data_IF_214094147937
#
_entry.id   IF_214094147937
#
_cell.length_a   1.000
_cell.length_b   1.000
_cell.length_c   1.000
_cell.angle_alpha   90.00
_cell.angle_beta   90.00
_cell.angle_gamma   90.00
#
_symmetry.space_group_name_H-M   'P 1'
#
loop_
_entity.id
_entity.type
_entity.pdbx_description
1 polymer ?
#
# COMPACT_ATOMS: atom_id res chain seq x y z
N UNK A 1 -8.26 -9.05 -10.57
CA UNK A 1 -8.65 -10.12 -11.74
C UNK A 1 -7.10 -10.74 -12.01
N UNK A 2 -6.79 -11.91 -12.70
CA UNK A 2 -5.30 -11.88 -13.51
C UNK A 2 -5.95 -11.62 -15.14
N UNK A 3 -5.34 -11.28 -15.66
CA UNK A 3 -5.78 -11.18 -16.76
C UNK A 3 -4.58 -11.69 -18.19
N UNK A 4 -4.48 -13.05 -18.92
CA UNK A 4 -3.47 -12.86 -19.75
C UNK A 4 -3.61 -12.68 -21.36
N UNK A 5 -2.60 -11.77 -21.84
CA UNK A 5 -2.53 -10.62 -22.73
C UNK A 5 -2.49 -11.63 -24.03
N UNK A 6 -1.73 -12.86 -24.12
CA UNK A 6 -1.57 -13.93 -24.98
C UNK A 6 -2.67 -14.78 -25.30
N UNK A 7 -3.71 -14.80 -24.48
CA UNK A 7 -5.21 -15.57 -24.63
C UNK A 7 -6.28 -14.59 -24.63
N UNK A 8 -5.65 -13.33 -24.45
CA UNK A 8 -6.58 -12.29 -23.97
C UNK A 8 -8.23 -13.02 -22.23
N UNK A 9 -8.14 -13.69 -21.73
CA UNK A 9 -8.44 -14.51 -20.86
C UNK A 9 -8.17 -13.50 -19.60
N UNK A 10 -9.48 -13.47 -19.36
CA UNK A 10 -9.63 -12.62 -17.45
C UNK A 10 -9.94 -13.82 -16.56
N UNK A 11 -9.59 -14.21 -15.65
CA UNK A 11 -10.04 -14.86 -14.66
C UNK A 11 -9.93 -13.88 -12.80
N UNK A 12 -11.18 -13.75 -12.45
CA UNK A 12 -11.50 -13.07 -11.11
C UNK A 12 -10.43 -14.18 -10.75
N UNK A 13 -9.80 -13.77 -9.33
CA UNK A 13 -8.94 -14.27 -8.15
C UNK A 13 -9.80 -14.08 -6.83
N UNK A 14 -10.46 -13.26 -6.83
CA UNK A 14 -11.51 -12.55 -5.99
C UNK A 14 -12.31 -11.64 -6.13
N UNK A 15 -13.32 -11.46 -5.53
CA UNK A 15 -14.76 -10.49 -5.24
C UNK A 15 -15.03 -10.37 -3.91
N UNK A 16 -16.10 -9.44 -4.29
CA UNK A 16 -16.43 -9.00 -2.89
C UNK A 16 -15.65 -8.42 -2.40
N UNK A 17 -14.68 -7.62 -2.36
CA UNK A 17 -13.15 -7.24 -2.08
C UNK A 17 -13.79 -5.56 -2.13
N UNK A 18 -14.04 -5.14 -0.42
CA UNK A 18 -13.95 -3.36 -0.48
C UNK A 18 -13.55 -2.39 -1.04
N UNK A 19 -12.97 -1.89 -2.05
CA UNK A 19 -12.13 -0.71 -2.52
C UNK A 19 -10.55 -1.08 -2.64
N UNK A 20 -9.97 -2.15 -3.50
CA UNK A 20 -8.95 -3.02 -3.38
C UNK A 20 -8.12 -2.26 -4.53
N UNK A 21 -7.23 -1.09 -3.76
CA UNK A 21 -6.63 -0.09 -4.50
C UNK A 21 -5.52 -0.23 -4.88
N UNK A 22 -4.71 -0.76 -3.66
CA UNK A 22 -2.94 -0.64 -4.23
C UNK A 22 -2.64 -2.14 -4.27
N UNK A 23 -1.83 -2.68 -5.05
CA UNK A 23 -1.24 -4.13 -5.42
C UNK A 23 -0.37 -4.12 -5.32
N UNK A 24 0.40 -5.24 -4.20
CA UNK A 24 1.80 -5.41 -4.71
C UNK A 24 2.16 -7.33 -4.54
N UNK A 25 2.57 -7.46 -5.44
CA UNK A 25 3.36 -9.20 -5.27
C UNK A 25 4.53 -9.00 -3.97
N UNK A 26 4.45 -10.92 -3.30
CA UNK A 26 5.69 -10.96 -2.51
C UNK A 26 6.40 -11.52 -3.06
N UNK A 27 7.64 -11.30 -2.39
CA UNK A 27 9.41 -10.95 -2.52
C UNK A 27 9.90 -12.58 -3.37
N UNK A 28 8.93 -13.50 -2.57
CA UNK A 28 9.18 -15.32 -3.11
C UNK A 28 7.66 -15.01 -4.18
N UNK A 29 7.02 -14.39 -4.41
CA UNK A 29 5.89 -14.39 -5.41
C UNK A 29 4.71 -15.42 -5.18
N UNK A 30 4.90 -15.86 -3.76
CA UNK A 30 3.78 -16.51 -3.06
C UNK A 30 2.24 -15.90 -3.18
N UNK A 31 2.20 -14.93 -2.74
CA UNK A 31 1.03 -14.08 -2.58
C UNK A 31 0.87 -12.77 -3.30
N UNK A 32 -0.11 -12.05 -2.75
CA UNK A 32 -0.54 -10.47 -3.28
C UNK A 32 -0.47 -9.95 -2.09
N UNK A 33 -0.35 -8.62 -1.93
CA UNK A 33 -0.93 -8.03 -0.57
C UNK A 33 -1.74 -6.65 -1.92
N UNK A 34 -3.03 -6.41 -0.78
CA UNK A 34 -3.96 -6.05 -1.23
C UNK A 34 -4.39 -4.93 0.03
N UNK A 35 -4.33 -3.56 -0.66
CA UNK A 35 -4.88 -2.22 0.43
C UNK A 35 -6.22 -2.45 -0.15
N UNK A 36 -6.74 -2.37 1.30
CA UNK A 36 -8.30 -2.55 1.28
C UNK A 36 -8.59 -0.53 1.77
N UNK A 37 -8.70 -0.10 1.23
CA UNK A 37 -8.98 1.33 1.33
C UNK A 37 -10.37 2.06 2.45
N UNK A 38 -11.35 1.47 1.56
CA UNK A 38 -12.17 1.68 2.73
C UNK A 38 -12.25 0.82 4.04
N UNK A 39 -12.04 -0.21 4.41
CA UNK A 39 -12.01 -0.67 5.45
C UNK A 39 -10.60 -0.09 6.15
N UNK A 40 -9.58 0.72 5.83
CA UNK A 40 -8.07 0.56 6.09
C UNK A 40 -7.58 0.30 6.61
N UNK A 41 -7.34 -1.41 5.93
CA UNK A 41 -6.70 -2.69 6.05
C UNK A 41 -5.52 -3.33 5.00
N UNK A 42 -4.31 -4.18 5.44
CA UNK A 42 -4.16 -5.08 4.10
C UNK A 42 -4.56 -6.14 4.35
N UNK A 43 -4.44 -7.10 2.81
CA UNK A 43 -5.05 -8.18 3.23
C UNK A 43 -3.96 -9.07 2.32
N UNK A 44 -3.53 -9.94 2.48
CA UNK A 44 -2.99 -11.51 1.97
C UNK A 44 -3.75 -11.93 1.08
N UNK A 45 -3.60 -12.03 -0.27
CA UNK A 45 -4.00 -13.19 -0.93
C UNK A 45 -3.02 -14.09 -1.69
N UNK A 46 -3.76 -15.56 -1.49
CA UNK A 46 -2.39 -16.67 -1.60
C UNK A 46 -2.47 -16.77 -3.18
N UNK A 47 -1.39 -17.36 -4.10
CA UNK A 47 -1.41 -17.20 -5.36
C UNK A 47 -1.15 -18.59 -5.54
N UNK A 48 -0.06 -19.15 -4.85
CA UNK A 48 0.64 -20.46 -4.46
C UNK A 48 0.83 -21.24 -3.36
N UNK A 49 0.80 -22.41 -3.14
CA UNK A 49 0.92 -23.51 -2.46
C UNK A 49 -0.52 -23.62 -2.09
N UNK A 50 -0.33 -24.50 -0.70
CA UNK A 50 -1.74 -25.01 -0.26
C UNK A 50 -2.85 -23.87 0.15
N UNK A 51 -2.63 -22.86 0.20
CA UNK A 51 -3.71 -21.88 0.61
C UNK A 51 -4.25 -21.19 -0.71
N UNK A 52 -3.34 -21.41 -1.80
CA UNK A 52 -3.50 -20.47 -3.16
C UNK A 52 -5.31 -20.58 -3.29
N UNK A 53 -5.87 -19.23 -3.98
CA UNK A 53 -7.06 -18.42 -3.71
C UNK A 53 -7.56 -18.15 -2.35
N UNK A 54 -6.92 -18.35 -1.54
CA UNK A 54 -7.64 -17.91 -0.09
C UNK A 54 -6.99 -16.73 0.20
N UNK A 55 -7.83 -15.96 1.21
CA UNK A 55 -7.19 -14.61 1.74
C UNK A 55 -7.56 -14.31 3.07
N UNK A 56 -6.59 -13.78 3.60
CA UNK A 56 -6.25 -13.39 5.49
C UNK A 56 -5.69 -11.64 5.23
N UNK A 57 -6.22 -11.71 6.62
CA UNK A 57 -6.01 -10.01 7.04
C UNK A 57 -4.82 -10.43 7.00
N UNK A 58 -3.82 -9.06 6.88
CA UNK A 58 -2.53 -8.68 7.40
C UNK A 58 -2.45 -7.45 8.25
N UNK A 59 -2.61 -6.50 8.50
CA UNK A 59 -2.56 -5.31 9.12
C UNK A 59 -3.95 -4.52 8.46
N UNK A 60 -4.16 -4.18 9.98
CA UNK A 60 -5.14 -2.96 10.06
C UNK A 60 -4.34 -1.61 9.79
N UNK A 61 -4.51 -0.59 9.51
CA UNK A 61 -3.53 0.67 9.08
C UNK A 61 -4.12 1.45 9.81
N UNK A 62 -3.91 2.90 10.27
CA UNK A 62 -3.58 3.97 10.79
C UNK A 62 -4.73 5.18 9.92
N UNK A 63 -4.54 4.68 8.97
CA UNK A 63 -5.03 5.60 7.63
C UNK A 63 -5.65 4.94 6.02
N UNK A 64 -5.93 5.90 5.41
CA UNK A 64 -6.91 5.18 3.97
C UNK A 64 -5.46 4.46 3.04
N UNK A 65 -5.13 3.57 2.95
CA UNK A 65 -4.17 3.32 1.73
C UNK A 65 -4.52 3.59 0.70
N UNK A 66 -3.57 3.80 -0.17
CA UNK A 66 -3.69 4.01 -1.76
C UNK A 66 -2.62 2.71 -1.88
N UNK A 67 -1.64 3.38 -3.26
CA UNK A 67 -0.47 1.97 -3.32
C UNK A 67 -0.15 1.63 -2.39
N UNK A 68 0.62 0.09 -2.73
CA UNK A 68 1.34 -0.82 -1.37
C UNK A 68 2.97 -1.04 -2.28
N UNK A 69 3.76 -0.72 -1.84
CA UNK A 69 5.37 -1.30 -2.20
C UNK A 69 6.30 -1.91 -1.73
N UNK A 70 6.97 -2.71 -2.88
CA UNK A 70 7.56 -3.77 -1.51
C UNK A 70 9.05 -2.41 -1.06
N UNK A 71 9.74 -2.85 -0.09
CA UNK A 71 10.41 -1.70 0.58
C UNK A 71 12.36 -2.86 0.21
N UNK A 72 11.70 -3.34 -0.34
CA UNK A 72 13.52 -4.44 -0.87
C UNK A 72 14.15 -5.35 0.28
N UNK A 73 13.20 -5.07 1.60
CA UNK A 73 13.78 -5.46 2.91
C UNK A 73 12.74 -6.76 3.36
N UNK A 74 11.70 -7.27 2.51
CA UNK A 74 10.96 -8.29 3.13
C UNK A 74 9.52 -7.61 3.76
N UNK A 75 9.34 -6.14 3.46
CA UNK A 75 8.32 -5.53 3.83
C UNK A 75 7.87 -4.57 3.18
N UNK A 76 7.02 -3.69 3.20
CA UNK A 76 6.72 -2.80 2.12
C UNK A 76 6.10 -1.65 2.89
N UNK A 77 6.25 -0.30 1.68
CA UNK A 77 5.24 1.27 2.15
C UNK A 77 4.40 0.92 1.56
N UNK A 78 3.47 1.60 2.37
CA UNK A 78 1.97 1.84 2.27
C UNK A 78 1.58 3.52 2.17
N UNK A 79 1.61 4.30 0.96
CA UNK A 79 1.30 5.44 0.73
C UNK A 79 -0.24 5.67 1.35
N UNK A 80 -0.50 6.84 2.76
CA UNK A 80 -1.79 7.17 3.30
C UNK A 80 -2.06 8.51 2.43
N UNK A 81 -3.30 8.24 2.21
CA UNK A 81 -3.88 9.91 1.89
C UNK A 81 -4.61 10.44 2.97
N UNK A 82 -4.81 9.97 3.86
CA UNK A 82 -5.10 10.09 5.03
C UNK A 82 -5.38 9.47 6.05
N UNK A 83 -5.22 9.91 8.06
CA UNK A 83 -5.33 9.35 8.84
C UNK A 83 -6.70 9.08 9.09
N UNK A 84 -6.97 7.72 9.75
CA UNK A 84 -8.74 7.46 10.37
C UNK A 84 -9.26 8.78 11.06
N UNK A 85 -8.60 9.07 12.27
CA UNK A 85 -9.29 10.75 12.92
C UNK A 85 -7.98 11.78 12.44
N UNK A 86 -8.38 11.73 11.49
CA UNK A 86 -7.58 13.30 10.83
C UNK A 86 -9.20 14.61 11.57
N UNK A 87 -8.52 15.84 12.48
CA UNK A 87 -9.23 17.06 12.55
C UNK A 87 -8.85 17.86 11.64
N UNK A 88 -10.26 19.11 11.45
CA UNK A 88 -9.67 19.50 10.63
C UNK A 88 -8.73 20.88 11.29
N UNK A 89 -9.10 20.67 12.96
CA UNK A 89 -8.07 21.48 13.48
C UNK A 89 -6.97 21.08 14.20
N UNK A 90 -5.76 21.79 14.43
CA UNK A 90 -4.63 20.49 14.88
C UNK A 90 -3.77 21.44 14.13
N UNK A 91 -1.82 20.51 14.21
CA UNK A 91 -0.86 20.83 13.72
C UNK A 91 -0.89 20.44 12.71
N UNK A 92 -0.51 21.11 11.36
CA UNK A 92 -0.12 21.11 9.97
C UNK A 92 0.85 19.56 10.00
N UNK A 93 0.11 18.78 10.48
CA UNK A 93 1.10 17.08 10.09
C UNK A 93 -0.33 16.39 9.79
N UNK A 94 0.27 14.84 8.82
CA UNK A 94 -0.27 13.69 9.33
C UNK A 94 0.31 13.09 8.76
N UNK A 95 0.29 11.68 8.39
CA UNK A 95 0.58 10.29 8.10
C UNK A 95 0.55 10.39 6.86
N UNK A 96 1.86 10.54 5.96
CA UNK A 96 2.04 10.29 4.34
C UNK A 96 2.55 8.92 4.21
N UNK A 97 2.57 8.06 4.82
CA UNK A 97 3.00 6.49 4.71
C UNK A 97 3.51 6.00 5.66
N UNK A 98 3.40 4.52 5.47
CA UNK A 98 3.78 3.40 6.39
C UNK A 98 4.91 2.51 6.16
N UNK A 99 5.68 2.33 6.92
CA UNK A 99 6.21 0.97 6.34
C UNK A 99 5.94 -0.09 7.03
N UNK A 100 5.90 -1.20 6.62
CA UNK A 100 5.28 -2.69 7.29
C UNK A 100 5.81 -3.48 7.42
N UNK A 101 6.29 -4.73 8.14
CA UNK A 101 7.26 -6.00 7.62
C UNK A 101 6.28 -6.67 7.33
N UNK A 102 7.14 -8.34 7.06
CA UNK A 102 6.10 -9.05 6.60
C UNK A 102 5.19 -9.82 7.38
N UNK A 103 4.95 -9.52 8.68
CA UNK A 103 4.64 -9.52 9.29
C UNK A 103 2.82 -9.27 9.96
N UNK A 104 3.03 -7.89 9.17
CA UNK A 104 2.09 -7.14 8.98
C UNK A 104 1.79 -5.58 10.09
N UNK A 105 3.07 -5.98 11.00
CA UNK A 105 3.36 -5.00 12.17
C UNK A 105 4.04 -3.28 11.37
N UNK A 106 3.34 -2.43 11.76
CA UNK A 106 3.85 -1.12 11.21
C UNK A 106 5.09 -0.75 11.87
N UNK A 107 6.40 -0.76 11.30
CA UNK A 107 7.58 -0.11 11.76
C UNK A 107 8.35 0.78 11.41
N UNK A 108 7.33 1.78 10.74
CA UNK A 108 8.18 2.97 10.64
C UNK A 108 7.14 3.97 10.00
N UNK A 109 6.67 5.32 10.79
CA UNK A 109 5.38 5.97 10.52
C UNK A 109 6.18 7.33 9.60
N UNK A 110 5.44 7.57 8.47
CA UNK A 110 6.28 9.14 7.74
C UNK A 110 5.31 9.99 8.20
N UNK A 111 5.47 11.15 8.33
CA UNK A 111 4.48 12.52 8.67
C UNK A 111 5.07 13.28 7.56
N UNK A 112 4.09 14.22 7.00
CA UNK A 112 4.40 15.36 6.82
C UNK A 112 3.51 16.33 6.84
N UNK A 113 3.54 17.70 6.27
CA UNK A 113 2.31 18.94 6.23
C UNK A 113 1.07 17.97 5.50
N UNK A 114 0.09 18.42 5.48
CA UNK A 114 -1.27 17.98 4.77
C UNK A 114 -1.68 18.94 3.38
N UNK A 115 -0.61 19.59 3.07
CA UNK A 115 -0.69 19.69 1.47
C UNK A 115 -0.26 18.40 0.97
N UNK A 116 0.92 18.10 1.79
CA UNK A 116 1.41 16.53 1.07
C UNK A 116 0.54 15.51 0.99
N UNK A 117 -0.32 14.76 -0.17
CA UNK A 117 -1.04 13.35 -0.23
C UNK A 117 -0.69 12.43 -0.74
N UNK A 118 0.18 11.80 -0.67
CA UNK A 118 0.90 10.89 -1.62
C UNK A 118 -0.53 10.17 -2.14
N UNK A 119 -0.38 9.63 -2.87
CA UNK A 119 -1.08 8.21 -3.28
C UNK A 119 0.04 6.72 -3.63
N UNK A 120 1.09 7.71 -3.98
CA UNK A 120 2.33 6.50 -4.36
C UNK A 120 3.61 6.79 -3.47
N UNK A 121 4.21 5.78 -3.52
CA UNK A 121 5.54 5.77 -2.41
C UNK A 121 6.59 4.65 -2.85
N UNK A 122 8.05 5.14 -3.36
CA UNK A 122 8.81 3.91 -3.72
C UNK A 122 10.38 3.86 -3.02
N UNK A 123 10.51 3.31 -2.52
CA UNK A 123 12.09 3.30 -1.74
C UNK A 123 12.96 3.36 -3.19
N UNK A 124 14.62 3.77 -3.21
CA UNK A 124 15.33 3.24 -4.20
C UNK A 124 16.41 2.76 -2.70
N UNK A 125 17.46 2.31 -4.26
CA UNK A 125 18.90 1.82 -3.43
C UNK A 125 19.62 2.52 -3.10
N UNK A 126 19.50 3.85 -3.13
CA UNK A 126 20.00 4.97 -2.29
C UNK A 126 19.44 5.94 -1.01
N UNK A 127 18.54 4.94 -0.75
CA UNK A 127 18.19 5.31 0.79
C UNK A 127 16.64 6.10 0.33
N UNK A 128 16.94 7.02 -1.08
CA UNK A 128 15.71 8.07 -1.44
C UNK A 128 14.35 7.45 -1.57
N UNK A 129 13.55 8.39 -1.20
CA UNK A 129 11.89 8.22 -1.22
C UNK A 129 11.02 8.80 -2.09
N UNK A 130 10.31 8.51 -3.04
CA UNK A 130 9.80 9.09 -4.09
C UNK A 130 8.35 8.86 -4.15
N UNK A 131 7.54 10.09 -3.90
CA UNK A 131 6.45 10.11 -3.90
C UNK A 131 5.12 10.80 -5.17
N UNK A 132 4.58 9.95 -5.42
CA UNK A 132 3.19 10.27 -6.43
C UNK A 132 2.16 11.46 -5.44
N UNK A 133 1.04 12.33 -6.35
CA UNK A 133 0.37 12.61 -5.74
C UNK A 133 -0.67 12.81 -7.17
N UNK A 134 -2.04 12.28 -7.11
CA UNK A 134 -3.11 12.75 -8.19
C UNK A 134 -3.38 14.01 -7.87
N UNK A 135 -3.15 14.62 -6.46
CA UNK A 135 -3.89 16.22 -6.06
C UNK A 135 -2.49 17.13 -6.24
N UNK A 136 -1.20 16.62 -6.36
CA UNK A 136 -0.12 17.44 -6.36
C UNK A 136 -0.13 17.82 -8.02
N UNK A 137 0.56 19.07 -8.39
CA UNK A 137 1.18 18.89 -9.33
C UNK A 137 2.74 18.93 -9.95
N UNK A 138 3.40 17.73 -8.71
CA UNK A 138 4.56 17.78 -8.56
C UNK A 138 5.19 16.34 -8.25
N UNK A 139 6.07 15.84 -8.10
CA UNK A 139 6.87 14.60 -7.55
C UNK A 139 7.23 15.30 -6.14
N UNK A 140 7.62 14.68 -5.34
CA UNK A 140 7.88 14.82 -4.01
C UNK A 140 9.29 13.62 -3.85
N UNK A 141 10.44 14.01 -3.59
CA UNK A 141 11.35 13.33 -3.21
C UNK A 141 11.95 14.32 -1.58
N UNK A 142 11.99 12.84 -0.88
CA UNK A 142 12.30 12.61 0.62
C UNK A 142 13.69 11.91 0.62
N UNK A 143 14.80 13.08 0.96
CA UNK A 143 16.12 12.61 0.80
C UNK A 143 16.12 11.80 2.81
N UNK A 144 16.39 11.25 2.99
CA UNK A 144 16.66 10.41 4.15
C UNK A 144 17.59 10.45 4.95
#
# INVERSE_FOLDING_TARGET
MKYDPQTNRVTVLQKDITYPNGLAISSDRTHLLVALTGPCKLMRHWIKGPKAGTSEPLADLPGYPDNVRQDGRGGYWVALHREKMELPFGPDSHMLAVRINGDGKVVQVMRGPKSVRPTEIMERENGKLYMGSVELPYVAVVST
#
